data_IF_548345052691
#
_entry.id   IF_548345052691
#
_cell.length_a   1.000
_cell.length_b   1.000
_cell.length_c   1.000
_cell.angle_alpha   90.00
_cell.angle_beta   90.00
_cell.angle_gamma   90.00
#
_symmetry.space_group_name_H-M   'P 1'
#
loop_
_entity.id
_entity.type
_entity.pdbx_description
1 polymer ?
#
# COMPACT_ATOMS: atom_id res chain seq x y z
N UNK A 1 12.78 -0.71 -33.79
CA UNK A 1 11.40 -1.04 -32.85
C UNK A 1 11.58 -0.94 -31.39
N UNK A 2 10.52 -0.05 -30.82
CA UNK A 2 10.76 0.27 -29.18
C UNK A 2 10.07 -0.78 -28.81
N UNK A 3 11.27 -1.58 -27.91
CA UNK A 3 10.71 -2.98 -26.90
C UNK A 3 10.16 -2.56 -25.53
N UNK A 4 9.41 -1.31 -25.24
CA UNK A 4 8.85 -0.92 -24.22
C UNK A 4 8.21 -2.13 -23.17
N UNK A 5 7.84 -2.89 -23.49
CA UNK A 5 7.52 -4.33 -22.67
C UNK A 5 8.87 -4.72 -21.64
N UNK A 6 9.60 -4.87 -22.62
CA UNK A 6 10.60 -5.42 -22.00
C UNK A 6 11.86 -4.60 -21.58
N UNK A 7 11.90 -3.25 -21.70
CA UNK A 7 12.25 -2.03 -21.08
C UNK A 7 12.04 -2.34 -19.36
N UNK A 8 10.59 -2.06 -19.50
CA UNK A 8 10.13 -2.01 -18.71
C UNK A 8 10.26 -2.98 -17.10
N UNK A 9 10.54 -4.35 -17.65
CA UNK A 9 10.31 -5.78 -16.98
C UNK A 9 11.69 -5.66 -16.67
N UNK A 10 12.28 -5.50 -17.41
CA UNK A 10 14.03 -5.75 -17.00
C UNK A 10 14.16 -4.43 -15.67
N UNK A 11 13.75 -2.92 -15.95
CA UNK A 11 13.52 -2.42 -14.69
C UNK A 11 12.79 -2.62 -13.68
N UNK A 12 11.71 -3.70 -13.85
CA UNK A 12 11.43 -3.90 -12.26
C UNK A 12 12.16 -5.14 -11.69
N UNK A 13 13.04 -5.79 -12.71
CA UNK A 13 14.10 -6.62 -12.29
C UNK A 13 15.19 -6.47 -11.88
N UNK A 14 15.54 -5.19 -12.21
CA UNK A 14 16.76 -4.49 -11.08
C UNK A 14 16.55 -4.04 -9.96
N UNK A 15 14.51 -3.53 -10.11
CA UNK A 15 14.57 -2.88 -8.63
C UNK A 15 14.36 -4.36 -7.85
N UNK A 16 14.02 -5.45 -8.11
CA UNK A 16 13.67 -6.27 -7.24
C UNK A 16 15.57 -6.79 -6.91
N UNK A 17 16.15 -6.68 -7.48
CA UNK A 17 18.25 -6.87 -7.29
C UNK A 17 18.18 -6.12 -6.37
N UNK A 18 18.05 -4.60 -6.15
CA UNK A 18 19.23 -3.63 -5.85
C UNK A 18 17.39 -3.33 -4.28
N UNK A 19 16.75 -4.11 -4.13
CA UNK A 19 15.84 -4.22 -2.85
C UNK A 19 16.06 -4.50 -1.22
N UNK A 20 16.41 -3.03 -0.86
CA UNK A 20 16.30 -2.95 0.37
C UNK A 20 16.06 -3.98 1.98
N UNK A 21 14.60 -4.37 1.13
CA UNK A 21 13.71 -5.23 1.67
C UNK A 21 14.69 -6.94 1.89
N UNK A 22 13.43 -7.35 3.02
CA UNK A 22 13.91 -8.95 3.10
C UNK A 22 13.94 -9.38 1.88
N UNK A 23 14.65 -10.76 1.64
CA UNK A 23 14.68 -11.97 0.57
C UNK A 23 13.18 -11.92 -0.16
N UNK A 24 12.27 -12.16 0.75
CA UNK A 24 10.42 -12.91 0.72
C UNK A 24 10.06 -11.18 -0.20
N UNK A 25 10.43 -10.31 -0.12
CA UNK A 25 10.02 -9.00 -0.68
C UNK A 25 10.42 -8.63 -2.23
N UNK A 26 12.25 -9.80 -2.58
CA UNK A 26 12.37 -9.65 -3.64
C UNK A 26 12.15 -10.75 -4.27
N UNK A 27 11.97 -11.65 -3.82
CA UNK A 27 11.61 -12.85 -4.30
C UNK A 27 9.53 -12.66 -5.20
N UNK A 28 9.01 -11.98 -3.91
CA UNK A 28 7.57 -11.60 -4.48
C UNK A 28 7.89 -10.29 -5.99
N UNK A 29 8.27 -9.51 -6.07
CA UNK A 29 8.17 -8.44 -6.75
C UNK A 29 9.02 -9.31 -8.12
N UNK A 30 9.77 -10.35 -7.89
CA UNK A 30 9.75 -10.97 -9.78
C UNK A 30 9.08 -11.72 -9.85
N UNK A 31 8.41 -12.42 -8.73
CA UNK A 31 6.98 -13.37 -9.56
C UNK A 31 5.76 -12.42 -9.94
N UNK A 32 5.52 -11.17 -9.25
CA UNK A 32 4.50 -10.71 -9.50
C UNK A 32 4.62 -9.80 -10.79
N UNK A 33 5.73 -9.81 -11.06
CA UNK A 33 6.25 -9.15 -12.52
C UNK A 33 5.97 -9.82 -13.41
N UNK A 34 6.39 -11.37 -13.37
CA UNK A 34 6.29 -12.52 -14.13
C UNK A 34 4.73 -12.57 -14.35
N UNK A 35 3.86 -12.77 -13.28
CA UNK A 35 2.42 -13.09 -13.57
C UNK A 35 1.90 -11.99 -14.19
N UNK A 36 2.00 -10.56 -13.82
CA UNK A 36 1.44 -9.36 -15.04
C UNK A 36 1.88 -9.54 -15.91
N UNK A 37 2.58 -9.61 -16.71
CA UNK A 37 3.51 -9.57 -17.75
C UNK A 37 2.20 -11.36 -18.53
N UNK A 38 2.80 -11.79 -17.83
CA UNK A 38 2.09 -13.28 -18.24
C UNK A 38 0.34 -13.04 -18.70
N UNK A 39 -0.42 -12.72 -17.98
CA UNK A 39 -1.56 -12.27 -17.60
C UNK A 39 -1.81 -11.69 -19.10
N UNK A 40 -1.06 -10.60 -19.72
CA UNK A 40 -1.09 -9.75 -20.46
C UNK A 40 -0.88 -9.72 -21.61
N UNK A 41 0.10 -11.00 -21.71
CA UNK A 41 0.91 -11.90 -22.88
C UNK A 41 0.09 -11.75 -24.69
N UNK A 42 -1.27 -11.70 -24.05
CA UNK A 42 -2.01 -11.76 -25.51
C UNK A 42 -3.01 -10.24 -25.54
N UNK A 43 -2.30 -9.23 -24.91
CA UNK A 43 -2.71 -7.83 -25.69
C UNK A 43 -2.44 -7.29 -26.89
N UNK A 44 -3.03 -6.89 -27.77
CA UNK A 44 -2.91 -6.65 -29.23
C UNK A 44 -3.18 -5.01 -29.81
N UNK A 45 -3.67 -4.64 -28.89
CA UNK A 45 -4.49 -3.18 -29.48
C UNK A 45 -3.23 -2.17 -28.19
N UNK A 46 -2.44 -1.20 -29.32
CA UNK A 46 -1.80 -0.41 -29.21
C UNK A 46 -1.93 0.28 -27.96
N UNK A 47 -3.17 1.12 -27.44
CA UNK A 47 -3.87 1.46 -26.74
C UNK A 47 -3.77 0.65 -25.53
N UNK A 48 -4.15 -0.29 -25.12
CA UNK A 48 -4.26 -1.13 -24.04
C UNK A 48 -2.89 -1.53 -23.79
N UNK A 49 -1.95 -1.34 -24.49
CA UNK A 49 -0.73 -2.29 -24.11
C UNK A 49 -0.05 -0.67 -23.34
N UNK A 50 0.50 0.24 -24.13
CA UNK A 50 0.32 1.96 -23.85
C UNK A 50 -0.09 2.26 -22.16
N UNK A 51 -1.16 1.79 -22.23
CA UNK A 51 -1.97 1.89 -21.03
C UNK A 51 -1.45 1.09 -19.90
N UNK A 52 -1.13 -0.29 -19.96
CA UNK A 52 -0.81 -1.61 -19.15
C UNK A 52 1.19 -1.10 -18.98
N UNK A 53 1.58 -0.60 -19.70
CA UNK A 53 2.94 0.20 -19.73
C UNK A 53 3.16 1.26 -18.69
N UNK A 54 1.85 2.09 -19.04
CA UNK A 54 1.87 3.52 -18.17
C UNK A 54 1.72 2.92 -16.56
N UNK A 55 0.62 2.34 -16.64
CA UNK A 55 0.14 1.64 -15.11
C UNK A 55 1.68 0.99 -14.49
N UNK A 56 2.26 0.26 -15.09
CA UNK A 56 3.36 -0.65 -14.70
C UNK A 56 4.22 0.06 -14.11
N UNK A 57 4.70 1.32 -14.87
CA UNK A 57 5.61 2.26 -14.35
C UNK A 57 5.28 2.87 -12.82
N UNK A 58 4.02 3.51 -13.28
CA UNK A 58 3.42 4.07 -11.69
C UNK A 58 3.15 3.48 -10.73
N UNK A 59 2.69 2.26 -10.77
CA UNK A 59 3.01 0.82 -10.00
C UNK A 59 4.48 0.65 -9.54
N UNK A 60 5.15 0.57 -9.95
CA UNK A 60 6.57 0.40 -9.72
C UNK A 60 7.18 1.32 -9.14
N UNK A 61 7.15 2.66 -9.42
CA UNK A 61 7.24 4.10 -9.05
C UNK A 61 6.82 4.28 -7.91
N UNK A 62 5.53 4.08 -7.18
CA UNK A 62 4.49 4.25 -6.23
C UNK A 62 5.26 3.15 -5.33
N UNK A 63 5.47 1.99 -5.25
CA UNK A 63 6.25 0.99 -4.71
C UNK A 63 7.36 0.97 -4.28
N UNK A 64 8.37 1.70 -5.56
CA UNK A 64 10.26 1.89 -5.02
C UNK A 64 9.77 3.50 -3.99
N UNK A 65 8.83 4.63 -4.54
CA UNK A 65 8.85 5.71 -3.37
C UNK A 65 8.84 5.07 -1.95
N UNK A 66 7.34 4.56 -1.94
CA UNK A 66 6.99 3.69 -0.41
C UNK A 66 7.66 3.08 0.29
N UNK A 67 8.73 1.92 -0.53
CA UNK A 67 8.99 0.74 0.06
C UNK A 67 8.22 -0.14 0.21
N UNK A 68 7.20 -0.16 -0.89
CA UNK A 68 6.15 -1.12 -0.66
C UNK A 68 5.69 -2.15 -1.56
N UNK A 69 6.66 -3.16 -1.83
CA UNK A 69 6.37 -4.13 -2.52
C UNK A 69 4.97 -5.07 -3.16
N UNK A 70 4.50 -4.59 -1.69
CA UNK A 70 2.57 -5.50 -2.14
C UNK A 70 1.65 -4.55 -2.63
N UNK A 71 1.07 -5.27 -3.14
CA UNK A 71 -0.35 -4.58 -3.54
C UNK A 71 -1.64 -3.85 -2.61
N UNK A 72 -1.48 -2.44 -3.17
CA UNK A 72 -2.14 -1.50 -1.94
C UNK A 72 -3.59 -2.23 -1.57
N UNK A 73 -4.20 -2.70 -0.09
CA UNK A 73 -5.23 -2.96 0.71
C UNK A 73 -6.55 -2.15 -0.40
N UNK A 74 -7.37 -2.87 -1.43
CA UNK A 74 -8.40 -2.27 -1.92
C UNK A 74 -9.38 -1.74 -0.72
N UNK A 75 -9.26 -0.18 -0.85
CA UNK A 75 -10.39 0.37 -0.12
C UNK A 75 -11.65 -0.06 -0.11
N UNK A 76 -12.65 -1.01 0.98
CA UNK A 76 -14.21 -1.30 0.80
C UNK A 76 -14.99 -0.74 1.91
N UNK A 77 -15.50 -0.31 1.55
CA UNK A 77 -16.58 0.41 2.48
C UNK A 77 -16.84 -0.36 3.68
N UNK A 78 -16.96 0.19 4.74
CA UNK A 78 -16.92 -0.48 6.45
C UNK A 78 -17.73 -1.55 6.51
N UNK A 79 -19.07 -1.22 5.45
CA UNK A 79 -20.30 -1.92 5.11
C UNK A 79 -20.54 -3.07 4.21
N UNK A 80 -19.68 -2.89 3.44
CA UNK A 80 -20.12 -3.75 2.19
C UNK A 80 -18.55 -5.31 2.48
N UNK A 81 -18.01 -5.40 2.69
CA UNK A 81 -16.98 -6.76 3.32
C UNK A 81 -17.87 -6.45 4.92
N UNK A 82 -18.65 -8.28 4.76
CA UNK A 82 -19.33 -8.52 6.09
C UNK A 82 -18.21 -9.07 7.11
N UNK A 83 -17.77 -8.31 7.60
CA UNK A 83 -17.40 -8.39 9.51
C UNK A 83 -18.48 -8.69 9.72
N UNK A 84 -18.61 -9.81 10.73
CA UNK A 84 -19.78 -10.35 11.86
C UNK A 84 -20.56 -8.76 12.45
N UNK A 85 -21.52 -9.22 11.87
CA UNK A 85 -22.32 -8.58 12.74
C UNK A 85 -22.50 -7.91 14.05
N UNK A 86 -21.47 -8.68 15.22
CA UNK A 86 -21.08 -8.78 16.14
C UNK A 86 -19.77 -8.18 16.35
N UNK A 87 -18.94 -7.48 15.36
CA UNK A 87 -17.21 -6.70 15.32
C UNK A 87 -17.06 -5.49 16.43
N UNK A 88 -17.35 -5.90 17.72
CA UNK A 88 -17.39 -4.87 18.51
C UNK A 88 -15.69 -4.70 18.55
N UNK A 89 -15.64 -3.21 18.51
CA UNK A 89 -14.13 -3.34 18.74
C UNK A 89 -13.99 -2.90 19.91
N UNK A 90 -13.44 -3.84 20.32
CA UNK A 90 -13.03 -4.02 21.92
C UNK A 90 -11.69 -3.08 22.57
N UNK A 91 -12.01 -1.64 22.34
CA UNK A 91 -11.78 -0.70 23.19
C UNK A 91 -11.33 -0.80 24.84
N UNK A 92 -9.85 -1.64 24.94
CA UNK A 92 -9.43 -1.48 26.51
C UNK A 92 -9.51 0.07 27.47
N UNK A 93 -10.00 0.71 26.74
CA UNK A 93 -9.85 2.09 27.32
C UNK A 93 -10.68 2.20 28.28
N UNK A 94 -10.76 1.73 29.76
CA UNK A 94 -10.78 1.85 30.81
C UNK A 94 -10.94 3.04 31.36
N UNK A 95 -10.34 4.15 31.29
CA UNK A 95 -10.11 5.50 31.38
C UNK A 95 -10.29 6.62 30.94
N UNK A 96 -11.68 6.64 30.63
CA UNK A 96 -12.67 8.33 30.35
C UNK A 96 -12.58 9.16 30.97
N UNK A 97 -12.60 8.59 32.47
CA UNK A 97 -13.83 9.38 33.31
C UNK A 97 -12.23 10.45 34.31
N UNK A 98 -11.18 9.15 34.61
CA UNK A 98 -10.22 9.45 35.40
C UNK A 98 -9.67 10.70 34.71
N UNK A 99 -9.12 11.12 33.20
CA UNK A 99 -8.39 11.80 32.99
C UNK A 99 -8.44 13.03 32.80
N UNK A 100 -10.36 13.75 33.05
CA UNK A 100 -10.55 15.02 32.40
C UNK A 100 -10.85 15.58 33.60
N UNK A 101 -10.75 14.70 34.84
CA UNK A 101 -10.79 15.63 36.22
C UNK A 101 -9.64 16.21 36.70
N UNK A 102 -8.23 15.18 36.22
CA UNK A 102 -7.15 15.91 36.43
C UNK A 102 -6.41 17.15 35.31
N UNK A 103 -6.94 17.26 34.35
CA UNK A 103 -6.63 18.78 33.54
C UNK A 103 -7.30 19.83 34.09
N UNK A 104 -8.79 19.80 34.83
CA UNK A 104 -9.20 20.47 35.63
C UNK A 104 -9.12 21.54 36.78
N UNK A 105 -7.98 20.62 37.84
CA UNK A 105 -7.07 21.19 39.12
C UNK A 105 -6.09 22.06 38.47
N UNK A 106 -5.24 21.58 37.52
CA UNK A 106 -4.00 22.58 36.97
C UNK A 106 -4.35 23.73 35.77
N UNK A 107 -5.89 23.95 35.63
CA UNK A 107 -6.40 24.60 35.25
C UNK A 107 -6.13 26.37 35.95
N UNK A 108 -6.67 25.75 37.17
CA UNK A 108 -7.27 26.83 38.07
C UNK A 108 -6.13 27.41 38.72
N UNK A 109 -5.08 26.56 38.42
CA UNK A 109 -3.78 27.30 39.73
C UNK A 109 -2.86 28.26 39.06
N UNK A 110 -3.40 29.10 38.05
CA UNK A 110 -2.36 29.99 37.14
C UNK A 110 -3.67 30.97 37.01
N UNK A 111 -4.52 31.87 38.34
CA UNK A 111 -4.54 33.08 37.97
C UNK A 111 -3.83 33.97 38.76
N UNK A 112 -2.95 34.46 38.28
CA UNK A 112 -2.49 36.46 38.88
C UNK A 112 -3.36 37.07 39.22
N UNK A 113 -2.73 37.68 40.52
CA UNK A 113 -3.20 38.37 41.35
C UNK A 113 -3.05 39.87 40.89
#
# INVERSE_FOLDING_TARGET
>A
MSNKPLALYRRILRVARSWTGPEKERVYIKEEARREFDAKRGLKAADEIENALTQGEQRMEVGVHYKNPYPRPVYVDPGTMGGEDEFKRRSKRDKTKAGKFEKQTRASAFKWK
#
